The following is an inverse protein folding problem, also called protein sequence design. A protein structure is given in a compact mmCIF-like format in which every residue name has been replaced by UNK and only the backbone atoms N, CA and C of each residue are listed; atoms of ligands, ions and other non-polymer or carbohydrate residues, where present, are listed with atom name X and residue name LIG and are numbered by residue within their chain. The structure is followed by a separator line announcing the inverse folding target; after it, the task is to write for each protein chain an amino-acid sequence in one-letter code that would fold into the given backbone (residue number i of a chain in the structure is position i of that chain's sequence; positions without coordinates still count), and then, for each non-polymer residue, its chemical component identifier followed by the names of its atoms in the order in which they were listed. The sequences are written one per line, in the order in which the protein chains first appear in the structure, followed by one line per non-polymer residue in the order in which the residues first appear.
data_IF_143914005363
#
_entry.id   IF_143914005363
#
_cell.length_a   1.000
_cell.length_b   1.000
_cell.length_c   1.000
_cell.angle_alpha   90.00
_cell.angle_beta   90.00
_cell.angle_gamma   90.00
#
_symmetry.space_group_name_H-M   'P 1'
#
loop_
_entity.id
_entity.type
_entity.pdbx_description
1 polymer ?
#
# COMPACT_ATOMS: atom_id res chain seq x y z
N UNK A 1 8.68 -4.15 -20.72
CA UNK A 1 7.66 -4.66 -20.22
C UNK A 1 7.41 -5.09 -19.39
N UNK A 2 7.68 -5.17 -18.00
CA UNK A 2 7.77 -6.98 -16.94
C UNK A 2 6.33 -6.88 -15.82
N UNK A 3 5.82 -8.01 -16.30
CA UNK A 3 4.60 -8.49 -15.73
C UNK A 3 4.77 -9.36 -14.19
N UNK A 4 4.17 -8.58 -13.38
CA UNK A 4 4.77 -8.77 -12.02
C UNK A 4 3.52 -9.91 -11.35
N UNK A 5 3.79 -11.28 -11.17
CA UNK A 5 3.51 -12.43 -10.33
C UNK A 5 3.11 -11.56 -9.22
N UNK A 6 2.03 -11.45 -8.76
CA UNK A 6 1.93 -10.74 -7.46
C UNK A 6 1.90 -12.05 -6.16
N UNK A 7 2.53 -11.70 -4.96
CA UNK A 7 2.99 -13.02 -4.29
C UNK A 7 1.65 -13.54 -3.44
N UNK A 8 1.33 -14.90 -3.14
CA UNK A 8 0.49 -14.69 -1.48
C UNK A 8 1.27 -13.70 -0.66
N UNK A 9 0.26 -12.98 -0.09
CA UNK A 9 -0.27 -12.69 1.07
C UNK A 9 -0.66 -12.94 1.71
N UNK A 10 0.73 -13.57 3.06
CA UNK A 10 -0.12 -13.79 4.51
C UNK A 10 -1.57 -12.66 5.01
N UNK A 11 -2.46 -13.43 5.27
CA UNK A 11 -3.51 -12.68 5.99
C UNK A 11 -3.70 -12.88 7.40
N UNK A 12 -4.06 -10.93 8.05
CA UNK A 12 -4.25 -11.30 9.11
C UNK A 12 -5.36 -10.41 9.09
N UNK A 13 -6.24 -10.94 10.27
CA UNK A 13 -7.75 -9.83 10.46
C UNK A 13 -7.17 -8.78 11.79
N UNK A 14 -7.82 -7.98 11.57
CA UNK A 14 -7.51 -6.47 12.48
C UNK A 14 -8.51 -6.40 13.37
N UNK A 15 -7.66 -6.06 14.37
CA UNK A 15 -8.98 -5.50 15.86
C UNK A 15 -8.53 -4.06 15.69
N UNK A 16 -8.91 -3.21 14.53
CA UNK A 16 -8.43 -1.55 14.77
C UNK A 16 -9.22 -1.31 16.11
N UNK A 17 -8.39 -0.21 17.27
CA UNK A 17 -8.93 0.18 18.04
C UNK A 17 -9.20 1.57 18.16
N UNK A 18 -10.01 2.22 18.55
CA UNK A 18 -11.14 3.59 18.76
C UNK A 18 -9.85 4.47 19.05
N UNK A 19 -9.69 5.45 18.37
CA UNK A 19 -8.77 6.63 18.69
C UNK A 19 -9.41 7.46 19.19
N UNK A 20 -10.74 7.43 19.47
CA UNK A 20 -11.33 8.50 20.74
C UNK A 20 -10.87 7.75 21.94
N UNK A 21 -10.83 6.63 22.43
CA UNK A 21 -10.59 5.73 23.74
C UNK A 21 -9.49 5.18 22.89
N UNK A 22 -8.04 5.27 23.21
CA UNK A 22 -7.22 4.42 22.78
C UNK A 22 -6.60 3.62 24.05
N UNK A 23 -7.06 2.78 24.33
CA UNK A 23 -7.17 1.77 25.75
C UNK A 23 -6.81 0.27 25.00
N UNK A 24 -6.34 -0.46 25.67
CA UNK A 24 -6.50 -2.02 25.08
C UNK A 24 -7.53 -2.45 25.46
N UNK A 25 -8.12 -1.90 26.14
CA UNK A 25 -9.91 -3.04 26.73
C UNK A 25 -11.05 -1.74 26.07
N UNK A 26 -10.57 -0.67 25.30
CA UNK A 26 -11.23 0.00 24.47
C UNK A 26 -12.28 -0.51 23.69
N UNK A 27 -13.01 -0.20 23.06
CA UNK A 27 -13.97 -0.42 21.51
C UNK A 27 -12.99 -0.90 20.75
N UNK A 28 -13.65 -1.92 19.97
CA UNK A 28 -12.66 -2.59 19.09
C UNK A 28 -13.74 -2.73 18.01
N UNK A 29 -12.99 -2.76 16.53
CA UNK A 29 -13.66 -2.59 15.23
C UNK A 29 -12.67 -3.90 14.67
N UNK A 30 -13.74 -5.29 15.25
CA UNK A 30 -12.60 -6.30 14.60
C UNK A 30 -13.35 -7.07 13.43
N UNK A 31 -13.39 -8.16 13.09
CA UNK A 31 -13.67 -9.05 11.94
C UNK A 31 -14.21 -7.84 10.41
N UNK A 32 -13.92 -6.57 10.54
CA UNK A 32 -14.20 -6.03 9.36
C UNK A 32 -13.11 -5.84 8.52
N UNK A 33 -11.73 -5.90 8.88
CA UNK A 33 -10.92 -5.79 7.96
C UNK A 33 -9.70 -6.48 8.18
N UNK A 34 -9.21 -7.01 7.17
CA UNK A 34 -8.42 -7.91 7.30
C UNK A 34 -6.61 -7.44 6.22
N UNK A 35 -5.96 -7.80 6.53
CA UNK A 35 -4.66 -6.73 6.06
C UNK A 35 -4.29 -8.29 5.21
N UNK A 36 -3.49 -8.27 4.07
CA UNK A 36 -2.75 -8.97 3.75
C UNK A 36 -1.00 -8.48 3.42
N UNK A 37 -0.17 -8.70 3.59
CA UNK A 37 0.99 -8.62 3.84
C UNK A 37 1.50 -7.79 5.11
N UNK A 38 2.46 -6.44 4.67
CA UNK A 38 3.48 -6.03 3.88
C UNK A 38 4.15 -7.33 3.16
N UNK A 39 4.31 -7.52 1.86
CA UNK A 39 5.53 -8.35 1.26
C UNK A 39 6.15 -7.49 0.57
N UNK A 40 8.10 -7.50 0.63
CA UNK A 40 8.12 -6.39 0.16
C UNK A 40 9.66 -7.85 -0.98
N UNK A 41 9.96 -7.23 -2.20
CA UNK A 41 10.50 -7.78 -3.29
C UNK A 41 11.63 -6.90 -3.75
N UNK A 42 12.57 -7.34 -3.84
CA UNK A 42 13.94 -6.25 -4.54
C UNK A 42 14.02 -6.58 -5.65
N UNK A 43 13.85 -5.25 -6.34
CA UNK A 43 13.77 -4.98 -7.88
C UNK A 43 15.33 -4.99 -8.48
N UNK A 44 15.88 -6.36 -8.90
CA UNK A 44 17.09 -6.96 -9.32
C UNK A 44 16.99 -6.82 -10.89
N UNK A 45 18.15 -6.94 -11.23
CA UNK A 45 18.35 -6.89 -12.74
C UNK A 45 18.54 -8.67 -12.93
N UNK A 46 17.83 -9.24 -12.30
CA UNK A 46 17.19 -10.41 -12.71
C UNK A 46 15.61 -10.45 -12.77
N UNK A 47 15.28 -9.96 -12.00
CA UNK A 47 13.84 -9.14 -11.84
C UNK A 47 13.38 -8.71 -13.28
N UNK A 48 14.47 -7.78 -13.71
CA UNK A 48 13.97 -6.67 -14.61
C UNK A 48 14.72 -7.28 -16.59
N UNK A 49 14.97 -8.51 -16.30
CA UNK A 49 15.91 -8.84 -16.95
C UNK A 49 15.11 -9.33 -18.36
N UNK A 50 13.90 -9.03 -18.92
CA UNK A 50 13.27 -8.87 -20.15
C UNK A 50 13.03 -7.50 -20.56
N UNK A 51 13.49 -6.68 -19.81
CA UNK A 51 13.66 -5.07 -20.19
C UNK A 51 14.46 -4.26 -20.13
N UNK A 52 15.62 -4.28 -20.97
CA UNK A 52 16.81 -3.79 -21.05
C UNK A 52 16.65 -2.47 -20.67
N UNK A 53 15.62 -1.26 -21.13
CA UNK A 53 15.45 -0.21 -20.62
C UNK A 53 15.57 -0.08 -18.98
N UNK A 54 15.00 -0.72 -18.57
CA UNK A 54 14.92 -0.85 -16.96
C UNK A 54 15.98 -1.55 -16.39
N UNK A 55 16.83 -2.32 -16.73
CA UNK A 55 17.99 -2.87 -16.81
C UNK A 55 19.14 -1.64 -16.75
N UNK A 56 19.56 -0.69 -17.74
CA UNK A 56 19.95 0.26 -17.84
C UNK A 56 20.08 1.55 -16.71
N UNK A 57 18.33 1.40 -16.36
CA UNK A 57 18.10 2.62 -15.41
C UNK A 57 18.16 1.94 -13.86
N UNK A 58 18.21 0.94 -13.79
CA UNK A 58 18.87 0.48 -12.40
C UNK A 58 20.39 -0.02 -12.14
N UNK A 59 20.85 0.05 -13.59
CA UNK A 59 22.18 -0.04 -13.36
C UNK A 59 22.64 1.43 -13.21
N UNK A 60 22.09 2.44 -13.52
CA UNK A 60 22.01 3.91 -13.55
C UNK A 60 22.02 4.49 -11.89
N UNK A 61 20.99 3.90 -11.35
CA UNK A 61 20.53 3.97 -9.86
C UNK A 61 21.61 3.17 -8.88
N UNK A 62 22.24 2.65 -9.47
CA UNK A 62 22.53 1.63 -8.02
C UNK A 62 23.88 1.92 -7.13
N UNK A 63 24.25 2.55 -7.08
CA UNK A 63 25.75 3.67 -6.64
C UNK A 63 24.77 4.40 -5.65
N UNK A 64 23.62 4.69 -5.77
CA UNK A 64 22.69 5.91 -5.07
C UNK A 64 21.20 4.95 -3.95
N UNK A 65 20.80 3.94 -4.79
CA UNK A 65 19.65 3.75 -4.46
C UNK A 65 19.32 2.17 -4.77
N UNK A 66 18.26 1.53 -3.64
CA UNK A 66 17.91 0.39 -4.13
C UNK A 66 16.41 0.78 -4.38
N UNK A 67 15.90 -0.65 -4.81
CA UNK A 67 14.11 -0.61 -5.98
C UNK A 67 13.51 -1.74 -4.60
N UNK A 68 12.33 -1.41 -4.60
CA UNK A 68 11.62 -2.56 -3.62
C UNK A 68 10.04 -2.42 -4.20
N UNK A 69 9.42 -4.08 -4.38
CA UNK A 69 8.14 -3.92 -4.97
C UNK A 69 7.55 -4.39 -3.55
N UNK A 70 7.03 -3.47 -3.07
CA UNK A 70 5.89 -3.62 -1.67
C UNK A 70 4.24 -4.38 -2.51
N UNK A 71 4.31 -5.12 -1.92
CA UNK A 71 2.87 -5.17 -2.06
C UNK A 71 2.18 -5.69 -0.87
N UNK A 72 0.60 -5.16 -0.89
CA UNK A 72 -0.39 -4.73 0.42
C UNK A 72 -1.37 -5.32 -0.35
N UNK A 73 -2.35 -6.18 0.72
CA UNK A 73 -3.81 -6.28 0.24
C UNK A 73 -4.55 -5.78 1.57
N UNK A 74 -5.91 -5.00 1.42
CA UNK A 74 -6.97 -4.61 2.03
C UNK A 74 -8.07 -5.63 1.61
N UNK A 75 -8.82 -6.28 2.56
CA UNK A 75 -9.75 -6.98 2.18
C UNK A 75 -10.95 -6.51 4.08
N UNK A 76 -12.25 -5.62 2.98
CA UNK A 76 -13.09 -5.42 3.99
C UNK A 76 -14.10 -5.90 3.59
N UNK A 77 -15.18 -6.10 4.96
CA UNK A 77 -16.50 -7.52 5.07
C UNK A 77 -17.59 -6.58 4.42
N UNK A 78 -18.02 -7.17 3.54
CA UNK A 78 -18.87 -6.61 2.67
C UNK A 78 -19.98 -6.75 3.62
N UNK A 79 -20.46 -8.01 4.25
CA UNK A 79 -21.80 -8.07 4.96
C UNK A 79 -21.82 -7.80 6.41
N UNK A 80 -20.67 -6.91 6.78
CA UNK A 80 -20.94 -6.78 8.23
C UNK A 80 -22.01 -5.78 8.81
N UNK A 81 -22.40 -6.15 10.10
CA UNK A 81 -23.72 -5.23 10.86
C UNK A 81 -23.30 -4.04 11.04
N UNK A 82 -23.90 -3.36 11.52
CA UNK A 82 -24.44 -1.67 11.44
C UNK A 82 -23.03 -1.51 12.98
N UNK A 83 -22.90 -0.45 12.70
CA UNK A 83 -22.48 0.90 11.74
C UNK A 83 -21.38 0.25 10.76
N UNK A 84 -22.15 0.71 9.32
CA UNK A 84 -20.90 0.71 8.44
C UNK A 84 -19.72 1.34 7.70
N UNK A 85 -18.79 0.40 7.45
CA UNK A 85 -17.66 0.87 7.12
C UNK A 85 -18.01 2.56 6.25
N UNK A 86 -17.34 3.95 6.77
CA UNK A 86 -17.44 5.13 6.29
C UNK A 86 -16.06 4.72 4.83
N UNK A 87 -15.24 4.87 5.64
CA UNK A 87 -13.76 5.38 5.13
C UNK A 87 -12.85 3.82 5.60
N UNK A 88 -11.80 3.47 4.75
CA UNK A 88 -10.81 2.65 5.16
C UNK A 88 -9.46 3.26 4.87
N UNK A 89 -8.39 3.40 5.61
CA UNK A 89 -6.85 3.91 5.22
C UNK A 89 -5.81 3.15 5.16
N UNK A 90 -5.23 2.83 4.43
CA UNK A 90 -3.53 2.72 4.78
C UNK A 90 -2.85 3.41 4.72
N UNK A 91 -2.36 3.55 5.74
CA UNK A 91 -0.47 4.44 5.81
C UNK A 91 0.53 3.88 5.74
N UNK A 92 1.49 4.13 5.17
CA UNK A 92 2.68 3.33 5.12
C UNK A 92 3.82 4.59 5.27
N UNK A 93 4.29 4.50 6.57
CA UNK A 93 5.85 5.29 7.27
C UNK A 93 7.42 4.29 6.62
N UNK A 94 7.47 5.16 5.89
CA UNK A 94 9.10 4.57 5.13
C UNK A 94 9.91 5.71 5.91
N UNK A 95 11.21 5.02 6.36
CA UNK A 95 12.18 5.19 6.96
C UNK A 95 13.25 4.30 7.20
N UNK A 96 14.66 5.53 7.02
CA UNK A 96 15.69 5.02 6.68
C UNK A 96 17.35 5.19 7.56
N UNK A 97 17.97 4.75 8.52
CA UNK A 97 19.00 4.90 9.32
C UNK A 97 20.37 4.38 8.31
N UNK A 98 21.50 5.18 8.94
CA UNK A 98 22.32 4.75 7.55
C UNK A 98 23.42 3.44 8.47
N UNK A 99 23.64 3.15 7.53
CA UNK A 99 24.46 1.46 8.52
C UNK A 99 25.81 2.65 8.75
N UNK A 100 26.44 3.02 8.26
CA UNK A 100 27.77 3.83 8.99
C UNK A 100 27.24 5.02 9.66
N UNK A 101 27.96 5.40 11.18
CA UNK A 101 27.55 6.60 11.89
C UNK A 101 28.12 7.62 10.82
N UNK A 102 27.92 8.89 10.81
CA UNK A 102 28.15 10.03 10.38
C UNK A 102 27.78 10.17 9.02
N UNK A 103 27.29 9.22 8.06
CA UNK A 103 26.78 9.39 6.79
C UNK A 103 25.15 9.75 6.65
N UNK A 104 25.30 10.87 6.23
CA UNK A 104 23.60 11.59 5.95
C UNK A 104 22.93 10.20 4.64
N UNK A 105 21.83 10.17 5.00
CA UNK A 105 21.18 9.37 3.70
C UNK A 105 19.76 9.77 3.30
N UNK A 106 18.93 9.51 2.41
CA UNK A 106 17.94 10.15 2.36
C UNK A 106 16.62 9.24 2.47
N UNK A 107 15.67 9.65 3.00
CA UNK A 107 14.45 8.66 3.40
C UNK A 107 13.53 7.97 2.07
N UNK A 108 13.26 6.86 3.03
CA UNK A 108 12.87 6.21 1.21
C UNK A 108 11.87 6.69 1.13
N UNK A 109 11.45 6.93 -0.79
CA UNK A 109 9.87 7.07 -0.82
C UNK A 109 9.23 6.53 -1.54
N UNK A 110 7.73 6.37 -2.05
CA UNK A 110 7.15 5.77 -2.63
C UNK A 110 7.19 5.80 -4.11
N UNK A 111 7.80 5.73 -4.99
CA UNK A 111 8.52 5.84 -6.31
C UNK A 111 7.51 6.09 -7.24
N UNK A 112 6.51 4.80 -7.22
CA UNK A 112 5.26 4.32 -8.32
C UNK A 112 3.95 3.84 -6.90
N UNK A 113 3.17 4.08 -7.66
CA UNK A 113 1.89 3.44 -6.70
C UNK A 113 0.94 3.02 -7.44
N UNK A 114 0.25 1.74 -7.08
CA UNK A 114 -0.60 1.51 -7.93
C UNK A 114 -1.90 0.54 -6.90
N UNK A 115 -3.24 0.75 -7.56
CA UNK A 115 -3.82 1.62 -8.05
C UNK A 115 -3.54 2.72 -7.89
N UNK A 116 -3.82 4.09 -8.55
CA UNK A 116 -3.57 5.23 -8.22
C UNK A 116 -5.03 5.96 -7.80
N UNK A 117 -6.09 5.27 -8.76
CA UNK A 117 -7.30 5.86 -8.43
C UNK A 117 -8.18 5.01 -8.82
N UNK A 118 -9.58 4.71 -8.62
CA UNK A 118 -10.73 3.70 -8.73
C UNK A 118 -12.00 4.67 -8.74
N UNK A 119 -12.73 4.87 -9.47
CA UNK A 119 -14.18 5.71 -9.19
C UNK A 119 -15.42 4.78 -9.07
N UNK A 120 -15.12 3.46 -9.71
CA UNK A 120 -16.36 2.44 -9.10
C UNK A 120 -15.67 1.25 -8.28
N UNK A 121 -16.79 0.91 -7.93
CA UNK A 121 -16.54 -0.63 -7.31
C UNK A 121 -15.93 -1.55 -8.26
N UNK A 122 -14.60 -2.06 -8.06
CA UNK A 122 -14.02 -3.25 -9.36
C UNK A 122 -14.89 -4.17 -8.81
N UNK A 123 -15.90 -4.47 -9.62
CA UNK A 123 -16.92 -5.36 -9.91
C UNK A 123 -15.89 -6.72 -10.33
N UNK A 124 -15.25 -7.39 -9.34
CA UNK A 124 -14.67 -8.51 -9.33
C UNK A 124 -13.84 -9.40 -10.50
N UNK A 125 -13.12 -8.12 -11.25
CA UNK A 125 -12.56 -8.49 -12.21
C UNK A 125 -11.42 -9.91 -11.74
N UNK A 126 -11.58 -11.16 -12.40
CA UNK A 126 -10.91 -11.90 -12.45
C UNK A 126 -9.38 -11.35 -11.98
N UNK A 127 -8.58 -11.99 -11.19
CA UNK A 127 -7.23 -11.71 -10.50
C UNK A 127 -6.89 -10.80 -11.60
N UNK A 128 -6.33 -9.46 -12.25
CA UNK A 128 -6.05 -8.93 -13.25
C UNK A 128 -4.13 -9.06 -12.48
N UNK A 129 -3.98 -10.34 -12.77
CA UNK A 129 -2.73 -11.34 -11.92
C UNK A 129 -1.78 -10.40 -12.47
N UNK A 130 -1.31 -9.02 -12.93
CA UNK A 130 -0.13 -8.55 -13.50
C UNK A 130 0.00 -7.35 -13.16
N UNK A 131 0.44 -6.50 -12.10
CA UNK A 131 0.78 -4.58 -12.24
C UNK A 131 1.89 -4.86 -13.36
N UNK A 132 1.80 -4.14 -14.14
CA UNK A 132 2.87 -3.93 -14.75
C UNK A 132 3.47 -2.65 -15.15
N UNK A 133 4.91 -3.12 -14.89
CA UNK A 133 6.65 -1.84 -14.08
C UNK A 133 6.22 -1.60 -15.71
N UNK A 134 6.43 -0.06 -16.03
CA UNK A 134 6.61 0.65 -16.90
C UNK A 134 8.16 0.84 -17.02
N UNK A 135 8.62 1.96 -18.09
CA UNK A 135 9.86 2.62 -17.78
C UNK A 135 9.81 3.49 -17.14
N UNK A 136 11.44 3.46 -16.17
CA UNK A 136 11.48 3.96 -14.81
C UNK A 136 11.00 3.37 -13.73
N UNK A 137 10.53 2.02 -13.33
CA UNK A 137 9.48 1.58 -12.42
C UNK A 137 8.41 2.01 -12.51
N UNK A 138 7.51 2.66 -13.36
CA UNK A 138 6.16 3.52 -12.98
C UNK A 138 5.40 2.37 -13.07
N UNK A 139 4.33 2.29 -12.25
CA UNK A 139 3.08 1.71 -12.89
C UNK A 139 2.33 2.42 -13.92
N UNK A 140 1.63 0.88 -14.92
CA UNK A 140 1.03 1.78 -16.02
C UNK A 140 -0.08 1.18 -15.76
N UNK A 141 -1.21 1.82 -15.20
CA UNK A 141 -2.43 1.64 -15.29
C UNK A 141 -3.19 1.79 -16.77
N UNK A 142 -4.53 0.60 -16.76
CA UNK A 142 -5.67 0.93 -17.21
C UNK A 142 -6.39 1.14 -16.29
N UNK A 143 -6.45 2.53 -16.48
CA UNK A 143 -7.67 3.19 -15.72
C UNK A 143 -9.01 3.45 -16.57
N UNK A 144 -10.17 2.84 -15.69
CA UNK A 144 -11.50 2.89 -16.05
C UNK A 144 -12.14 4.42 -15.45
N UNK A 145 -10.90 5.23 -15.67
CA UNK A 145 -12.01 6.74 -14.55
C UNK A 145 -13.54 7.76 -15.61
N UNK A 146 -14.67 6.54 -15.27
CA UNK A 146 -15.79 7.68 -15.99
C UNK A 146 -15.51 8.72 -15.49
N UNK A 147 -15.49 10.07 -16.62
CA UNK A 147 -15.95 11.61 -16.18
C UNK A 147 -16.72 11.84 -15.20
N UNK A 148 -16.82 12.51 -13.82
CA UNK A 148 -17.67 12.97 -13.06
C UNK A 148 -18.12 11.46 -12.16
N UNK A 149 -17.82 10.86 -11.95
CA UNK A 149 -17.73 9.58 -11.48
C UNK A 149 -16.79 10.36 -9.59
N UNK A 150 -17.51 10.07 -8.41
CA UNK A 150 -16.82 10.23 -7.14
C UNK A 150 -15.63 9.10 -7.19
N UNK A 151 -14.00 9.43 -6.89
CA UNK A 151 -13.00 8.44 -6.38
C UNK A 151 -13.37 7.65 -5.05
N UNK A 152 -13.65 6.08 -5.18
CA UNK A 152 -13.82 5.42 -4.34
C UNK A 152 -12.61 5.05 -3.98
N UNK A 153 -11.22 4.63 -4.50
CA UNK A 153 -10.50 4.63 -3.99
C UNK A 153 -8.43 5.48 -4.53
N UNK A 154 -8.08 5.97 -3.66
CA UNK A 154 -6.91 7.21 -4.36
C UNK A 154 -5.83 6.35 -3.41
N UNK A 155 -4.63 6.65 -4.21
CA UNK A 155 -3.56 6.71 -3.71
C UNK A 155 -3.07 8.08 -3.57
N UNK A 156 -2.12 8.21 -2.32
CA UNK A 156 -2.14 9.15 -1.35
C UNK A 156 -0.38 9.77 -1.48
N UNK A 157 0.30 10.51 -1.61
CA UNK A 157 1.11 10.85 -0.79
C UNK A 157 2.58 10.32 -2.06
N UNK A 158 2.06 9.66 -3.10
CA UNK A 158 3.41 8.90 -4.25
C UNK A 158 4.56 10.16 -3.94
N UNK A 159 5.34 9.82 -4.27
CA UNK A 159 7.01 10.28 -4.18
C UNK A 159 7.09 10.86 -2.59
N UNK A 160 6.41 10.44 -1.88
CA UNK A 160 6.71 10.90 -0.15
C UNK A 160 7.16 9.47 0.64
N UNK A 161 7.66 9.95 1.49
CA UNK A 161 8.27 8.67 3.02
C UNK A 161 6.68 8.42 3.66
N UNK A 162 5.68 9.24 3.64
CA UNK A 162 4.05 8.77 4.52
C UNK A 162 3.28 8.54 3.48
N UNK A 163 3.31 7.90 2.38
CA UNK A 163 2.29 6.97 1.22
C UNK A 163 1.16 6.21 2.11
N UNK A 164 -0.17 6.17 1.15
CA UNK A 164 -1.30 5.48 1.79
C UNK A 164 -2.16 5.50 0.61
N UNK A 165 -3.06 4.77 1.03
CA UNK A 165 -4.31 4.45 -0.07
C UNK A 165 -5.30 4.60 0.80
N UNK A 166 -6.87 5.40 0.57
CA UNK A 166 -7.96 6.14 1.00
C UNK A 166 -8.81 5.53 0.02
N UNK A 167 -9.93 4.64 1.04
CA UNK A 167 -11.27 3.86 0.27
C UNK A 167 -12.07 4.89 0.93
N UNK A 168 -13.23 4.79 0.02
CA UNK A 168 -14.41 5.97 0.68
C UNK A 168 -15.38 5.37 0.62
N UNK A 169 -16.86 5.22 1.51
CA UNK A 169 -17.88 4.68 0.44
C UNK A 169 -18.30 5.94 0.21
N UNK A 170 -18.96 5.93 -1.01
CA UNK A 170 -19.56 6.79 -2.01
C UNK A 170 -20.98 6.60 -2.30
N UNK A 171 -21.93 7.48 -2.83
CA UNK A 171 -23.24 6.76 -3.38
C UNK A 171 -23.18 5.69 -4.33
N UNK A 172 -22.06 5.38 -5.19
CA UNK A 172 -21.66 4.02 -6.26
C UNK A 172 -21.95 3.17 -6.02
N UNK A 173 -20.85 3.28 -4.78
CA UNK A 173 -20.19 2.02 -4.32
C UNK A 173 -19.89 1.97 -3.08
N UNK A 174 -19.87 1.17 -2.06
CA UNK A 174 -19.82 0.51 -0.20
C UNK A 174 -18.23 -0.07 -0.73
N UNK A 175 -18.05 0.35 0.68
CA UNK A 175 -16.62 -0.10 0.61
C UNK A 175 -16.82 -2.07 1.08
N UNK A 176 -16.11 -2.96 0.70
CA UNK A 176 -16.16 -4.50 0.76
C UNK A 176 -16.01 -4.97 -0.79
N UNK A 177 -15.33 -6.36 -0.20
CA UNK A 177 -14.24 -6.89 -0.78
C UNK A 177 -12.47 -6.80 -0.84
N UNK A 178 -11.73 -7.13 -1.55
CA UNK A 178 -10.37 -7.42 -1.60
C UNK A 178 -9.98 -6.26 -2.56
N UNK A 179 -8.99 -5.23 -2.13
CA UNK A 179 -8.46 -4.21 -2.72
C UNK A 179 -6.67 -4.37 -2.62
N UNK A 180 -6.15 -4.93 -3.73
CA UNK A 180 -4.66 -5.16 -3.60
C UNK A 180 -3.98 -4.22 -4.46
N UNK A 181 -2.88 -3.83 -3.17
CA UNK A 181 -2.19 -2.28 -3.78
C UNK A 181 -0.33 -2.86 -3.63
N UNK A 182 -0.11 -2.00 -4.89
CA UNK A 182 1.62 -2.18 -4.68
C UNK A 182 1.81 -1.13 -4.80
N UNK A 183 3.17 -1.06 -4.45
CA UNK A 183 4.19 0.46 -4.58
C UNK A 183 5.51 0.07 -4.90
N UNK A 184 6.18 0.61 -6.00
CA UNK A 184 7.73 0.76 -6.27
C UNK A 184 7.94 1.72 -4.70
N UNK A 185 9.20 1.39 -3.92
CA UNK A 185 9.82 1.85 -2.94
C UNK A 185 11.40 2.30 -3.64
N UNK A 186 11.54 3.78 -3.67
CA UNK A 186 13.14 3.77 -3.67
C UNK A 186 13.44 4.04 -2.06
N UNK A 187 14.70 3.17 -2.17
CA UNK A 187 15.37 3.61 -0.64
C UNK A 187 16.81 3.61 -0.82
N UNK A 188 17.46 4.44 -0.45
CA UNK A 188 18.83 4.76 -0.24
C UNK A 188 19.65 3.21 -0.38
N UNK A 189 20.42 3.49 -1.14
CA UNK A 189 22.31 2.27 -0.73
C UNK A 189 22.99 2.54 0.26
N UNK A 190 23.16 1.81 1.24
CA UNK A 190 23.68 1.32 2.62
C UNK A 190 23.24 1.90 3.57
N UNK A 191 21.69 1.94 3.72
CA UNK A 191 21.23 1.73 4.60
C UNK A 191 20.23 0.88 4.95
N UNK A 192 19.59 0.62 6.27
CA UNK A 192 18.52 -0.16 6.86
C UNK A 192 17.59 0.33 6.38
N UNK A 193 16.68 0.41 5.70
CA UNK A 193 15.26 1.00 5.08
C UNK A 193 13.94 0.14 6.10
N UNK A 194 13.15 0.61 6.11
CA UNK A 194 11.60 0.07 6.49
C UNK A 194 10.41 0.98 6.98
N UNK A 195 9.04 0.07 6.24
CA UNK A 195 7.92 0.12 6.35
C UNK A 195 7.14 0.17 7.52
N UNK A 196 6.91 1.04 8.00
CA UNK A 196 5.46 0.53 9.08
C UNK A 196 4.48 0.86 8.41
N UNK A 197 3.46 -0.19 8.91
CA UNK A 197 1.66 0.13 8.36
C UNK A 197 1.35 0.09 9.10
N UNK A 198 0.17 0.92 8.65
CA UNK A 198 -0.92 1.54 9.60
C UNK A 198 -2.02 1.94 9.11
N UNK A 199 -3.71 0.59 9.62
CA UNK A 199 -4.63 0.43 8.88
C UNK A 199 -5.70 1.57 9.95
N UNK A 200 -6.25 2.20 9.08
CA UNK A 200 -7.59 3.11 10.08
C UNK A 200 -9.03 2.51 9.02
N UNK A 201 -10.21 2.73 9.92
CA UNK A 201 -10.97 2.91 9.40
C UNK A 201 -12.29 4.10 9.96
N UNK A 202 -12.69 4.23 9.25
CA UNK A 202 -14.10 5.12 9.95
C UNK A 202 -15.08 4.52 9.68
N UNK A 203 -16.22 4.60 10.81
CA UNK A 203 -17.64 3.87 10.87
C UNK A 203 -18.31 4.89 11.16
N UNK A 204 -19.79 5.03 10.82
CA UNK A 204 -21.16 6.04 10.47
C UNK A 204 -21.89 5.19 11.52
N UNK A 205 -21.74 5.78 12.73
CA UNK A 205 -23.34 5.52 13.50
C UNK A 205 -24.21 6.86 13.26
N UNK A 206 -25.09 6.61 12.62
CA UNK A 206 -25.95 8.08 12.46
C UNK A 206 -25.90 9.20 11.59
N UNK A 207 -25.04 10.17 12.51
CA UNK A 207 -24.45 11.13 11.72
C UNK A 207 -23.00 11.22 12.83
N UNK A 208 -22.60 10.78 13.62
CA UNK A 208 -21.28 10.62 14.28
C UNK A 208 -20.31 9.52 13.34
N UNK A 209 -19.25 10.13 13.23
CA UNK A 209 -18.20 9.41 12.94
C UNK A 209 -17.31 8.64 14.00
N UNK A 210 -17.12 7.14 14.18
CA UNK A 210 -16.00 6.90 15.16
C UNK A 210 -15.27 6.38 14.34
N UNK A 211 -13.65 6.94 14.98
CA UNK A 211 -12.21 6.77 14.06
C UNK A 211 -11.42 5.25 14.79
N UNK A 212 -11.01 4.46 14.19
CA UNK A 212 -10.33 3.38 14.43
C UNK A 212 -9.35 3.32 13.67
N UNK A 213 -8.44 2.56 14.50
CA UNK A 213 -6.54 2.55 13.81
C UNK A 213 -6.05 1.41 14.67
N UNK A 214 -5.43 0.68 13.51
CA UNK A 214 -4.33 -0.14 14.32
C UNK A 214 -2.75 -0.04 13.33
N UNK A 215 -1.50 -0.28 14.14
CA UNK A 215 -0.19 0.10 13.70
C UNK A 215 0.15 -1.57 13.87
N UNK A 216 0.63 -2.01 12.56
CA UNK A 216 1.51 -3.51 12.87
C UNK A 216 2.46 -3.26 13.67
N UNK A 217 2.79 -4.26 14.66
CA UNK A 217 4.04 -4.21 15.33
C UNK A 217 4.96 -4.43 14.69
N UNK A 218 5.15 -5.50 13.96
CA UNK A 218 6.26 -5.89 12.78
C UNK A 218 6.33 -4.40 11.35
N UNK A 219 7.52 -4.19 11.52
CA UNK A 219 7.87 -3.23 10.43
C UNK A 219 8.77 -4.07 9.25
N UNK A 220 8.03 -3.97 7.60
CA UNK A 220 8.87 -4.73 7.26
C UNK A 220 9.87 -4.16 6.89
N UNK A 221 11.34 -5.09 6.55
CA UNK A 221 12.76 -4.63 6.01
C UNK A 221 12.85 -4.87 4.79
N UNK A 222 13.32 -3.46 4.41
CA UNK A 222 13.20 -3.30 2.70
C UNK A 222 15.00 -3.87 2.85
N UNK A 223 15.17 -4.80 2.67
CA UNK A 223 16.55 -5.85 2.72
C UNK A 223 16.74 -5.77 0.69
N UNK A 224 17.63 -5.50 0.17
CA UNK A 224 18.47 -5.44 -0.60
C UNK A 224 19.37 -7.06 -0.72
N UNK A 225 18.59 -8.01 -1.00
CA UNK A 225 19.61 -9.09 -0.94
C UNK A 225 21.19 -9.03 -1.27
N UNK A 226 21.84 -9.12 -0.56
CA UNK A 226 23.58 -9.38 -0.70
C UNK A 226 23.82 -9.44 -2.27
#
# INVERSE_FOLDING_TARGET
MIDVILPELPERELSLLSEETPQPSGPRLAGRVVLGGPVALPVTAEFVEPDPELRDFLRTEADNAVYHLVHLSVTCARDAPDPALHSVNLDVTLTAEPVRRGTTVFQPVAWSMTPRQLTAEARATPPAQAAHLGPRLGFREVLHTAYGERVFLEARRELRSDPGWEIRHTSAARIGGTYRLAMVVRAPRGAVSRAAVAVGATVREGHTLHRFREELEETLHLTADQ
#
